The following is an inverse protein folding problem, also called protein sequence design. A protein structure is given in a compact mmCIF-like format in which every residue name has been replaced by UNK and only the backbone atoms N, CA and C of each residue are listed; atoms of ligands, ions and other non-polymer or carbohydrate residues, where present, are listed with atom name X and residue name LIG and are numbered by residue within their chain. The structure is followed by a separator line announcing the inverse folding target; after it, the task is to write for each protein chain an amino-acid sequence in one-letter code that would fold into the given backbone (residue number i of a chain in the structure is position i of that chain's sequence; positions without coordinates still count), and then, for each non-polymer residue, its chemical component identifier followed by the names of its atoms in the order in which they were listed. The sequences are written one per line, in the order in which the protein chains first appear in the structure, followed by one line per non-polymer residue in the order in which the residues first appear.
data_IF_497028672956
#
_entry.id   IF_497028672956
#
_cell.length_a   1.000
_cell.length_b   1.000
_cell.length_c   1.000
_cell.angle_alpha   90.00
_cell.angle_beta   90.00
_cell.angle_gamma   90.00
#
_symmetry.space_group_name_H-M   'P 1'
#
loop_
_entity.id
_entity.type
_entity.pdbx_description
1 polymer ?
#
# COMPACT_ATOMS: atom_id res chain seq x y z
N UNK A 1 -25.48 -56.27 -50.41
CA UNK A 1 -26.88 -55.80 -49.53
C UNK A 1 -26.29 -55.50 -48.21
N UNK A 2 -25.35 -55.19 -47.68
CA UNK A 2 -24.80 -54.47 -46.23
C UNK A 2 -24.19 -53.27 -46.42
N UNK A 3 -23.85 -52.65 -47.42
CA UNK A 3 -23.48 -51.61 -48.15
C UNK A 3 -24.66 -50.27 -47.19
N UNK A 4 -25.65 -50.55 -47.78
CA UNK A 4 -26.98 -49.15 -47.74
C UNK A 4 -27.52 -49.36 -46.37
N UNK A 5 -26.95 -49.80 -45.23
CA UNK A 5 -26.92 -49.73 -44.05
C UNK A 5 -25.76 -48.78 -43.02
N UNK A 6 -24.86 -49.03 -43.54
CA UNK A 6 -23.39 -48.82 -43.30
C UNK A 6 -23.29 -46.87 -43.79
N UNK A 7 -24.08 -46.51 -44.83
CA UNK A 7 -24.01 -45.20 -45.19
C UNK A 7 -24.69 -44.38 -44.15
N UNK A 8 -26.54 -44.75 -43.64
CA UNK A 8 -27.17 -44.69 -43.07
C UNK A 8 -26.33 -44.17 -41.66
N UNK A 9 -26.42 -45.38 -41.20
CA UNK A 9 -25.02 -45.35 -39.75
C UNK A 9 -23.97 -44.80 -39.85
N UNK A 10 -23.57 -44.49 -40.72
CA UNK A 10 -22.31 -43.33 -40.92
C UNK A 10 -22.35 -42.21 -40.39
N UNK A 11 -24.00 -41.66 -41.14
CA UNK A 11 -24.02 -40.46 -41.13
C UNK A 11 -24.99 -39.78 -40.14
N UNK A 12 -26.01 -40.69 -39.31
CA UNK A 12 -25.89 -40.93 -38.09
C UNK A 12 -25.10 -40.66 -36.48
N UNK A 13 -24.18 -41.49 -36.71
CA UNK A 13 -22.73 -41.60 -35.52
C UNK A 13 -22.08 -40.32 -35.66
N UNK A 14 -21.93 -39.74 -37.10
CA UNK A 14 -21.06 -38.21 -36.99
C UNK A 14 -21.93 -37.30 -36.37
N UNK A 15 -23.24 -37.49 -36.81
CA UNK A 15 -23.97 -36.60 -36.21
C UNK A 15 -24.08 -36.45 -34.64
N UNK A 16 -24.42 -37.84 -34.38
CA UNK A 16 -24.13 -37.87 -32.97
C UNK A 16 -22.67 -37.84 -32.31
N UNK A 17 -21.56 -37.71 -33.00
CA UNK A 17 -20.65 -37.61 -32.34
C UNK A 17 -20.16 -36.14 -32.51
N UNK A 18 -20.89 -35.04 -33.26
CA UNK A 18 -21.07 -33.45 -33.56
C UNK A 18 -21.88 -33.19 -31.79
N UNK A 19 -22.71 -34.08 -31.57
CA UNK A 19 -23.99 -33.43 -30.85
C UNK A 19 -23.05 -33.87 -29.78
N UNK A 20 -21.96 -34.67 -29.51
CA UNK A 20 -21.31 -35.24 -27.90
C UNK A 20 -20.46 -33.60 -27.96
N UNK A 21 -19.62 -33.24 -28.96
CA UNK A 21 -18.90 -32.55 -29.20
C UNK A 21 -19.83 -30.91 -28.55
N UNK A 22 -20.72 -30.77 -28.99
CA UNK A 22 -21.60 -29.47 -28.02
C UNK A 22 -21.97 -29.55 -27.04
N UNK A 23 -22.36 -30.95 -26.73
CA UNK A 23 -22.09 -31.17 -24.88
C UNK A 23 -21.09 -31.27 -24.15
N UNK A 24 -20.24 -31.91 -24.94
CA UNK A 24 -18.65 -31.41 -24.25
C UNK A 24 -18.00 -30.07 -23.89
N UNK A 25 -18.66 -29.30 -25.37
CA UNK A 25 -18.36 -28.04 -24.77
C UNK A 25 -19.17 -27.57 -23.87
N UNK A 26 -20.28 -27.53 -24.03
CA UNK A 26 -21.40 -26.78 -22.61
C UNK A 26 -20.88 -27.41 -21.29
N UNK A 27 -20.37 -28.40 -21.03
CA UNK A 27 -20.12 -29.21 -20.01
C UNK A 27 -18.72 -28.35 -19.48
N UNK A 28 -18.30 -28.08 -20.12
CA UNK A 28 -16.68 -27.52 -20.07
C UNK A 28 -16.86 -26.00 -19.56
N UNK A 29 -17.70 -25.19 -20.66
CA UNK A 29 -18.18 -23.80 -20.38
C UNK A 29 -18.74 -23.80 -18.68
N UNK A 30 -19.89 -24.55 -18.57
CA UNK A 30 -20.58 -24.56 -16.82
C UNK A 30 -19.68 -24.66 -15.58
N UNK A 31 -18.52 -25.74 -16.04
CA UNK A 31 -17.36 -26.19 -15.68
C UNK A 31 -16.47 -25.00 -15.37
N UNK A 32 -16.08 -24.73 -16.40
CA UNK A 32 -15.44 -23.24 -16.28
C UNK A 32 -15.84 -22.07 -15.18
N UNK A 33 -17.09 -21.70 -16.11
CA UNK A 33 -17.71 -20.45 -15.26
C UNK A 33 -18.08 -20.31 -13.46
N UNK A 34 -18.27 -22.21 -13.19
CA UNK A 34 -17.98 -22.24 -11.40
C UNK A 34 -16.75 -22.18 -10.94
N UNK A 35 -15.71 -22.80 -11.83
CA UNK A 35 -14.22 -22.28 -11.58
C UNK A 35 -14.05 -21.31 -11.35
N UNK A 36 -14.36 -20.15 -12.20
CA UNK A 36 -14.14 -18.62 -12.79
C UNK A 36 -14.98 -18.07 -11.18
N UNK A 37 -15.78 -18.11 -10.98
CA UNK A 37 -17.03 -17.84 -10.37
C UNK A 37 -15.93 -17.79 -8.91
N UNK A 38 -15.89 -19.36 -8.42
CA UNK A 38 -15.03 -19.97 -7.39
C UNK A 38 -13.51 -19.19 -6.82
N UNK A 39 -12.98 -18.80 -8.31
CA UNK A 39 -11.65 -18.51 -8.57
C UNK A 39 -11.47 -16.78 -7.94
N UNK A 40 -12.69 -16.18 -8.31
CA UNK A 40 -13.76 -14.66 -8.01
C UNK A 40 -14.04 -14.41 -6.65
N UNK A 41 -14.50 -15.05 -6.17
CA UNK A 41 -14.76 -15.34 -4.66
C UNK A 41 -13.66 -15.79 -4.04
N UNK A 42 -13.36 -16.75 -4.35
CA UNK A 42 -11.62 -17.00 -3.05
C UNK A 42 -10.86 -15.55 -3.52
N UNK A 43 -10.35 -15.29 -4.45
CA UNK A 43 -9.45 -14.15 -4.26
C UNK A 43 -10.19 -12.54 -3.81
N UNK A 44 -11.16 -12.26 -4.03
CA UNK A 44 -12.03 -11.07 -2.84
C UNK A 44 -12.09 -11.65 -1.75
N UNK A 45 -11.95 -12.78 -1.01
CA UNK A 45 -11.85 -13.16 0.28
C UNK A 45 -10.54 -13.08 0.69
N UNK A 46 -9.78 -13.51 -0.11
CA UNK A 46 -7.87 -13.09 0.33
C UNK A 46 -7.64 -11.23 0.29
N UNK A 47 -8.81 -10.57 -0.31
CA UNK A 47 -8.22 -9.03 -0.71
C UNK A 47 -9.39 -8.90 0.75
N UNK A 48 -10.16 -9.33 1.07
CA UNK A 48 -10.78 -8.91 2.57
C UNK A 48 -10.03 -9.51 3.80
N UNK A 49 -8.93 -10.91 3.57
CA UNK A 49 -8.39 -11.09 5.02
C UNK A 49 -7.19 -10.93 5.05
N UNK A 50 -6.66 -10.52 3.82
CA UNK A 50 -4.96 -10.00 3.35
C UNK A 50 -4.43 -11.29 3.17
N UNK A 51 -4.83 -12.22 2.98
CA UNK A 51 -4.18 -13.51 2.70
C UNK A 51 -3.09 -13.71 1.53
N UNK A 52 -2.00 -13.98 1.70
CA UNK A 52 -1.11 -14.10 0.57
C UNK A 52 -1.35 -15.46 -0.19
N UNK A 53 -1.93 -15.44 -0.92
CA UNK A 53 -2.61 -16.61 -1.59
C UNK A 53 -1.85 -16.83 -2.55
N UNK A 54 -1.11 -18.15 -2.86
CA UNK A 54 -0.81 -17.80 -4.33
C UNK A 54 -1.68 -18.45 -5.52
N UNK A 55 -1.15 -18.11 -6.92
CA UNK A 55 -1.73 -18.48 -8.14
C UNK A 55 -2.44 -19.30 -8.53
N UNK A 56 -1.64 -20.62 -7.79
CA UNK A 56 -2.12 -21.84 -8.11
C UNK A 56 -3.60 -22.07 -7.45
N UNK A 57 -3.49 -21.81 -6.54
CA UNK A 57 -4.86 -22.17 -5.71
C UNK A 57 -6.19 -21.88 -6.37
N UNK A 58 -6.28 -20.73 -7.08
CA UNK A 58 -7.55 -20.43 -7.84
C UNK A 58 -7.43 -20.85 -9.23
N UNK A 59 -6.04 -21.06 -9.77
CA UNK A 59 -5.97 -21.41 -11.29
C UNK A 59 -6.35 -23.17 -10.98
N UNK A 60 -6.18 -24.41 -10.08
CA UNK A 60 -6.68 -25.47 -9.30
C UNK A 60 -8.36 -24.96 -9.46
N UNK A 61 -8.75 -24.86 -8.59
CA UNK A 61 -10.13 -24.78 -8.43
C UNK A 61 -10.71 -24.28 -10.27
N UNK A 62 -10.13 -23.44 -11.24
CA UNK A 62 -10.57 -23.69 -12.17
C UNK A 62 -10.78 -24.58 -13.30
N UNK A 63 -9.55 -25.40 -13.37
CA UNK A 63 -8.88 -26.70 -13.55
C UNK A 63 -9.77 -27.93 -13.32
N UNK A 64 -9.99 -27.67 -12.19
CA UNK A 64 -10.84 -28.84 -11.39
C UNK A 64 -12.34 -29.28 -12.09
N UNK A 65 -12.55 -28.11 -11.67
CA UNK A 65 -14.25 -27.79 -12.16
C UNK A 65 -14.58 -27.37 -13.59
N UNK A 66 -13.43 -27.14 -14.74
CA UNK A 66 -13.42 -27.57 -16.32
C UNK A 66 -13.49 -28.62 -16.48
N UNK A 67 -12.70 -29.18 -15.44
CA UNK A 67 -12.63 -31.01 -16.11
C UNK A 67 -13.59 -31.87 -15.76
N UNK A 68 -14.23 -31.56 -14.47
CA UNK A 68 -15.20 -32.12 -13.64
C UNK A 68 -16.29 -31.75 -14.65
N UNK A 69 -16.87 -30.93 -15.40
CA UNK A 69 -17.56 -30.09 -16.33
C UNK A 69 -17.67 -30.79 -17.71
N UNK A 70 -16.07 -31.39 -18.16
CA UNK A 70 -16.34 -31.57 -19.26
C UNK A 70 -16.03 -33.36 -19.40
N UNK A 71 -15.79 -33.84 -18.20
CA UNK A 71 -16.21 -35.37 -17.67
C UNK A 71 -17.99 -35.35 -17.61
N UNK A 72 -18.64 -34.51 -17.13
CA UNK A 72 -20.19 -34.50 -16.97
C UNK A 72 -20.64 -34.54 -18.48
N UNK A 73 -20.22 -33.61 -19.48
CA UNK A 73 -20.07 -33.74 -20.62
C UNK A 73 -19.96 -34.59 -21.44
N UNK A 74 -19.06 -35.78 -20.90
CA UNK A 74 -18.28 -36.56 -21.75
C UNK A 74 -19.90 -38.04 -21.49
N UNK A 75 -20.35 -38.14 -19.89
CA UNK A 75 -20.95 -39.19 -19.75
C UNK A 75 -22.25 -39.00 -20.24
N UNK A 76 -23.18 -37.84 -20.94
CA UNK A 76 -23.93 -37.93 -21.86
C UNK A 76 -24.19 -39.00 -22.46
N UNK A 77 -25.03 -39.99 -22.90
CA UNK A 77 -25.58 -40.74 -23.49
C UNK A 77 -26.17 -40.25 -24.54
N UNK A 78 -26.13 -40.44 -25.86
CA UNK A 78 -27.03 -39.93 -27.19
C UNK A 78 -27.47 -40.58 -27.49
N UNK A 79 -29.02 -41.20 -27.87
CA UNK A 79 -29.76 -42.01 -28.47
C UNK A 79 -29.82 -41.67 -29.57
N UNK A 80 -29.59 -43.01 -30.37
CA UNK A 80 -29.13 -42.64 -31.84
C UNK A 80 -30.96 -42.50 -32.61
N UNK A 81 -31.93 -42.93 -31.54
CA UNK A 81 -33.12 -42.74 -32.93
C UNK A 81 -33.62 -40.85 -32.06
N UNK A 82 -33.37 -40.31 -30.96
CA UNK A 82 -33.14 -38.97 -30.67
C UNK A 82 -32.65 -38.44 -32.02
N UNK A 83 -31.39 -39.16 -32.45
CA UNK A 83 -30.35 -38.22 -33.31
C UNK A 83 -31.13 -38.16 -34.30
N UNK A 84 -31.75 -39.30 -35.31
CA UNK A 84 -32.26 -39.48 -36.50
C UNK A 84 -33.62 -38.40 -36.06
N UNK A 85 -34.34 -38.36 -35.52
CA UNK A 85 -36.00 -37.61 -35.04
C UNK A 85 -35.44 -35.78 -35.43
N UNK A 86 -34.02 -35.82 -34.26
CA UNK A 86 -33.56 -34.36 -34.61
C UNK A 86 -33.05 -33.91 -36.20
N UNK A 87 -32.52 -34.72 -36.59
CA UNK A 87 -32.15 -34.53 -37.77
C UNK A 87 -32.80 -34.28 -39.04
N UNK A 88 -34.12 -35.24 -39.05
CA UNK A 88 -36.02 -35.21 -39.56
C UNK A 88 -36.11 -33.60 -39.55
N UNK A 89 -36.27 -33.32 -38.19
CA UNK A 89 -36.89 -32.01 -38.16
C UNK A 89 -35.66 -31.07 -39.06
N UNK A 90 -34.83 -30.76 -38.83
CA UNK A 90 -34.19 -29.81 -39.01
C UNK A 90 -33.33 -30.26 -40.50
N UNK A 91 -34.15 -31.39 -40.84
CA UNK A 91 -33.65 -31.05 -42.62
C UNK A 91 -34.87 -31.25 -43.67
N UNK A 92 -36.39 -31.05 -42.55
CA UNK A 92 -37.48 -31.10 -42.98
C UNK A 92 -37.55 -32.44 -44.05
N UNK A 93 -36.93 -33.68 -43.63
CA UNK A 93 -37.09 -35.00 -44.40
C UNK A 93 -38.38 -36.26 -43.87
N UNK A 94 -39.53 -36.00 -43.36
CA UNK A 94 -40.59 -36.18 -43.28
C UNK A 94 -40.51 -37.50 -41.90
N UNK A 95 -39.53 -37.82 -41.29
CA UNK A 95 -39.01 -38.98 -40.81
C UNK A 95 -38.96 -40.27 -41.80
N UNK A 96 -38.50 -39.82 -42.97
CA UNK A 96 -36.88 -41.00 -43.47
C UNK A 96 -36.38 -41.19 -42.80
N UNK A 97 -35.78 -40.96 -41.91
CA UNK A 97 -34.07 -41.45 -41.01
C UNK A 97 -34.66 -42.03 -40.11
N UNK A 98 -35.71 -41.16 -39.46
CA UNK A 98 -36.33 -41.95 -37.89
C UNK A 98 -37.12 -43.38 -38.63
N UNK A 99 -37.95 -43.39 -39.64
CA UNK A 99 -38.40 -44.75 -40.06
C UNK A 99 -37.40 -46.02 -40.83
N UNK A 100 -36.28 -45.57 -41.47
CA UNK A 100 -34.98 -46.03 -41.73
C UNK A 100 -33.99 -46.75 -40.67
N UNK A 101 -34.26 -46.06 -39.32
CA UNK A 101 -33.20 -46.56 -38.73
C UNK A 101 -33.78 -47.39 -37.85
N UNK A 102 -35.23 -47.36 -37.72
CA UNK A 102 -36.33 -48.22 -37.02
C UNK A 102 -36.23 -49.51 -37.83
N UNK A 103 -36.80 -49.61 -39.32
CA UNK A 103 -36.36 -50.58 -39.90
C UNK A 103 -35.30 -51.12 -39.59
N UNK A 104 -34.02 -50.58 -39.95
CA UNK A 104 -32.82 -51.28 -40.16
C UNK A 104 -32.41 -52.06 -38.29
N UNK A 105 -33.13 -51.69 -37.77
CA UNK A 105 -33.36 -52.65 -36.29
C UNK A 105 -33.82 -53.79 -36.41
N UNK A 106 -34.80 -54.24 -37.08
CA UNK A 106 -35.46 -55.23 -37.64
C UNK A 106 -35.13 -55.82 -38.63
N UNK A 107 -34.66 -57.10 -38.33
CA UNK A 107 -33.94 -58.05 -39.14
C UNK A 107 -34.66 -58.62 -40.38
N UNK A 108 -35.74 -58.54 -40.63
CA UNK A 108 -36.52 -59.04 -41.60
C UNK A 108 -37.47 -57.83 -42.34
N UNK A 109 -36.42 -57.82 -43.87
CA UNK A 109 -36.57 -56.93 -44.63
C UNK A 109 -37.90 -57.61 -46.02
N UNK A 110 -38.73 -57.04 -45.36
CA UNK A 110 -39.82 -57.33 -47.28
C UNK A 110 -38.75 -55.89 -48.07
N UNK A 111 -39.17 -56.36 -49.66
CA UNK A 111 -38.79 -55.71 -50.59
C UNK A 111 -38.86 -54.17 -50.78
N UNK A 112 -40.31 -53.88 -50.24
CA UNK A 112 -40.76 -52.62 -50.16
C UNK A 112 -40.35 -51.83 -48.88
N UNK A 113 -39.78 -52.33 -48.07
CA UNK A 113 -39.01 -51.92 -46.76
C UNK A 113 -37.24 -51.97 -46.77
N UNK A 114 -37.30 -52.77 -48.07
CA UNK A 114 -35.38 -52.13 -48.81
C UNK A 114 -35.58 -51.45 -49.86
N UNK A 115 -36.65 -50.77 -50.33
CA UNK A 115 -37.19 -49.46 -51.30
C UNK A 115 -36.82 -48.28 -50.21
N UNK A 116 -37.36 -48.47 -49.01
CA UNK A 116 -37.80 -47.25 -48.11
C UNK A 116 -36.52 -46.89 -47.61
N UNK A 117 -35.33 -48.12 -47.45
CA UNK A 117 -34.34 -47.76 -46.82
C UNK A 117 -33.39 -47.14 -47.69
N UNK A 118 -33.47 -47.61 -49.00
CA UNK A 118 -32.85 -47.03 -50.17
C UNK A 118 -33.01 -45.48 -50.53
N UNK A 119 -34.40 -45.21 -50.61
CA UNK A 119 -34.27 -43.65 -50.68
C UNK A 119 -34.42 -42.87 -49.44
N UNK A 120 -34.36 -43.31 -48.06
CA UNK A 120 -33.82 -43.15 -46.75
C UNK A 120 -32.28 -42.58 -46.66
N UNK A 121 -31.20 -43.61 -47.32
CA UNK A 121 -30.30 -43.17 -47.72
C UNK A 121 -30.04 -42.31 -48.83
N UNK A 122 -30.18 -42.51 -49.88
CA UNK A 122 -30.36 -41.03 -51.18
C UNK A 122 -30.46 -40.20 -50.89
N UNK A 123 -31.39 -39.41 -49.31
CA UNK A 123 -32.04 -38.51 -48.48
C UNK A 123 -30.47 -37.92 -47.94
N UNK A 124 -30.26 -39.31 -47.17
CA UNK A 124 -28.81 -39.28 -46.30
C UNK A 124 -27.62 -38.46 -46.95
N UNK A 125 -27.35 -38.93 -48.06
CA UNK A 125 -26.11 -38.53 -48.85
C UNK A 125 -26.27 -37.51 -48.91
N UNK A 126 -27.41 -37.08 -49.63
CA UNK A 126 -27.82 -35.19 -50.08
C UNK A 126 -27.67 -34.14 -48.90
N UNK A 127 -27.24 -35.45 -47.49
CA UNK A 127 -27.67 -33.72 -46.60
C UNK A 127 -26.12 -33.24 -46.21
N UNK A 128 -26.31 -32.18 -46.13
CA UNK A 128 -25.29 -31.29 -45.31
C UNK A 128 -25.37 -30.74 -44.09
N UNK A 129 -24.42 -31.89 -43.79
CA UNK A 129 -24.43 -32.24 -42.30
C UNK A 129 -23.29 -30.99 -41.27
N UNK A 130 -22.85 -30.24 -41.99
CA UNK A 130 -22.47 -29.35 -41.90
C UNK A 130 -22.73 -27.65 -41.57
N UNK A 131 -23.88 -27.89 -42.43
CA UNK A 131 -25.23 -26.58 -42.31
C UNK A 131 -25.95 -26.90 -40.92
N UNK A 132 -26.12 -27.93 -41.27
CA UNK A 132 -27.33 -28.94 -40.00
C UNK A 132 -27.17 -28.40 -38.81
N UNK A 133 -25.85 -29.44 -38.46
CA UNK A 133 -25.66 -29.83 -37.30
C UNK A 133 -24.39 -28.61 -36.67
N UNK A 134 -24.41 -27.55 -37.24
CA UNK A 134 -24.00 -26.16 -36.44
C UNK A 134 -23.60 -26.20 -34.94
N UNK A 135 -22.30 -26.21 -34.46
CA UNK A 135 -22.24 -26.50 -32.84
C UNK A 135 -21.83 -24.90 -32.53
N UNK A 136 -22.88 -24.29 -31.82
CA UNK A 136 -23.30 -23.00 -31.71
C UNK A 136 -22.38 -22.96 -30.07
N UNK A 137 -21.20 -21.99 -29.81
CA UNK A 137 -21.32 -21.83 -28.78
C UNK A 137 -22.09 -21.36 -27.49
N UNK A 138 -22.04 -21.46 -26.80
CA UNK A 138 -22.90 -21.33 -25.88
C UNK A 138 -22.78 -20.03 -25.48
N UNK A 139 -24.04 -19.39 -24.50
CA UNK A 139 -23.78 -18.13 -24.02
C UNK A 139 -22.90 -18.11 -22.50
N UNK A 140 -23.06 -19.60 -22.22
CA UNK A 140 -21.84 -19.43 -21.34
C UNK A 140 -20.44 -19.08 -21.04
N UNK A 141 -19.87 -19.48 -22.15
CA UNK A 141 -18.75 -19.07 -22.66
C UNK A 141 -18.34 -17.47 -22.45
N UNK A 142 -19.30 -16.86 -22.79
CA UNK A 142 -18.83 -15.17 -23.13
C UNK A 142 -18.73 -14.84 -21.63
N UNK A 143 -19.85 -15.57 -20.61
CA UNK A 143 -20.19 -15.49 -19.27
C UNK A 143 -18.85 -15.49 -18.50
N UNK A 144 -18.52 -17.33 -18.87
CA UNK A 144 -17.26 -17.60 -17.80
C UNK A 144 -16.00 -16.48 -18.45
N UNK A 145 -16.01 -15.87 -19.67
CA UNK A 145 -14.86 -15.32 -20.17
C UNK A 145 -15.00 -13.95 -19.38
N UNK A 146 -16.08 -13.43 -19.59
CA UNK A 146 -16.12 -12.45 -18.43
C UNK A 146 -15.73 -12.36 -17.09
N UNK A 147 -16.07 -13.34 -16.10
CA UNK A 147 -15.37 -14.01 -15.06
C UNK A 147 -14.37 -14.06 -15.11
N UNK A 148 -13.57 -14.53 -15.87
CA UNK A 148 -12.05 -14.96 -15.75
C UNK A 148 -11.13 -13.51 -16.30
N UNK A 149 -12.24 -12.33 -16.90
CA UNK A 149 -11.39 -11.09 -16.86
C UNK A 149 -11.77 -10.37 -15.75
N UNK A 150 -12.97 -10.66 -14.97
CA UNK A 150 -13.12 -9.81 -13.33
C UNK A 150 -12.17 -10.60 -12.35
N UNK A 151 -11.84 -11.73 -12.38
CA UNK A 151 -10.54 -12.69 -11.66
C UNK A 151 -9.43 -12.08 -12.66
N UNK A 152 -9.05 -12.13 -13.30
CA UNK A 152 -7.40 -11.25 -13.63
C UNK A 152 -7.51 -9.81 -13.27
N UNK A 153 -8.32 -9.26 -13.50
CA UNK A 153 -8.72 -7.85 -13.29
C UNK A 153 -8.26 -7.49 -11.12
N UNK A 154 -8.95 -8.59 -11.04
CA UNK A 154 -8.58 -8.62 -8.85
C UNK A 154 -7.71 -8.84 -8.79
N UNK A 155 -7.10 -10.06 -9.36
CA UNK A 155 -5.58 -9.99 -9.06
C UNK A 155 -4.65 -9.00 -9.71
N UNK A 156 -4.73 -8.04 -10.46
CA UNK A 156 -4.05 -6.99 -10.87
C UNK A 156 -4.35 -5.71 -9.88
N UNK A 157 -5.43 -5.74 -9.16
CA UNK A 157 -5.36 -4.31 -8.74
C UNK A 157 -5.27 -4.09 -7.45
N UNK A 158 -4.18 -4.76 -6.89
CA UNK A 158 -3.25 -4.19 -6.06
C UNK A 158 -2.36 -3.59 -6.31
N UNK A 159 -1.67 -3.71 -7.89
CA UNK A 159 -0.73 -2.84 -8.84
C UNK A 159 -1.32 -1.76 -9.12
N UNK A 160 -2.53 -1.39 -9.34
CA UNK A 160 -3.04 -0.35 -9.85
C UNK A 160 -3.14 0.52 -9.16
N UNK A 161 -2.14 1.74 -8.77
CA UNK A 161 -1.64 2.81 -8.40
C UNK A 161 -2.71 3.67 -7.89
N UNK A 162 -3.82 3.46 -8.41
CA UNK A 162 -5.34 4.00 -8.54
C UNK A 162 -5.73 3.55 -6.79
N UNK A 163 -5.83 2.47 -6.63
CA UNK A 163 -6.51 1.27 -5.40
C UNK A 163 -5.30 1.56 -3.82
N UNK A 164 -4.14 1.90 -3.86
CA UNK A 164 -3.35 1.54 -3.13
C UNK A 164 -3.65 2.71 -2.14
N UNK A 165 -3.64 2.43 -0.86
CA UNK A 165 -4.30 3.20 0.33
C UNK A 165 -3.06 4.55 0.56
N UNK A 166 -3.27 5.61 1.19
CA UNK A 166 -1.87 6.50 1.39
C UNK A 166 -0.92 5.82 1.63
N UNK A 167 -1.32 5.06 3.27
CA UNK A 167 -0.29 4.48 4.19
C UNK A 167 0.35 3.42 3.20
N UNK A 168 0.08 2.68 2.61
CA UNK A 168 0.46 1.89 1.75
C UNK A 168 2.07 2.59 0.69
N UNK A 169 1.39 4.13 0.10
CA UNK A 169 2.53 4.76 -0.77
C UNK A 169 3.33 5.44 0.15
N UNK A 170 3.21 5.68 1.11
CA UNK A 170 3.90 6.21 2.36
C UNK A 170 4.75 4.97 2.66
N UNK A 171 4.71 4.16 3.15
CA UNK A 171 5.34 3.10 3.22
C UNK A 171 6.59 2.60 2.23
N UNK A 172 5.96 2.11 0.95
CA UNK A 172 7.26 2.55 -0.01
C UNK A 172 7.44 3.26 -0.15
N UNK A 173 7.68 4.55 -0.17
CA UNK A 173 8.05 6.00 -0.52
C UNK A 173 9.14 6.53 0.99
N UNK A 174 8.91 5.57 1.89
CA UNK A 174 9.69 5.66 3.18
C UNK A 174 10.53 4.15 2.92
N UNK A 175 10.54 3.50 2.28
CA UNK A 175 11.67 2.37 2.16
C UNK A 175 12.04 2.48 0.83
N UNK A 176 11.56 2.98 0.03
CA UNK A 176 12.53 3.81 -1.23
C UNK A 176 13.68 4.87 -0.79
N UNK A 177 13.43 5.65 -0.26
CA UNK A 177 14.10 6.69 0.81
C UNK A 177 15.12 6.10 1.85
N UNK A 178 14.72 5.05 2.05
CA UNK A 178 16.02 3.68 3.45
C UNK A 178 16.48 3.09 2.29
N UNK A 179 16.25 2.74 1.16
CA UNK A 179 17.12 2.29 0.39
C UNK A 179 18.32 2.82 -0.29
N UNK A 180 17.84 4.37 -0.76
CA UNK A 180 18.47 5.56 -1.07
C UNK A 180 19.75 5.89 0.38
N UNK A 181 19.61 5.86 1.28
CA UNK A 181 19.92 5.93 2.13
C UNK A 181 21.11 4.96 2.91
N UNK A 182 20.97 3.65 2.54
CA UNK A 182 21.47 1.92 2.06
C UNK A 182 22.31 2.29 0.99
N UNK A 183 21.87 2.76 -0.07
CA UNK A 183 23.12 3.16 -1.10
C UNK A 183 24.44 3.76 -0.84
N UNK A 184 23.84 5.01 -0.13
CA UNK A 184 25.34 5.74 0.32
C UNK A 184 25.85 5.09 1.17
N UNK A 185 25.41 4.37 1.97
CA UNK A 185 26.20 3.73 3.22
C UNK A 185 26.80 2.81 2.85
N UNK A 186 26.60 2.05 1.72
CA UNK A 186 27.25 1.07 0.77
C UNK A 186 28.52 1.89 0.03
N UNK A 187 28.29 3.03 -0.41
CA UNK A 187 29.70 3.91 -1.15
C UNK A 187 30.78 3.95 -0.21
N UNK A 188 30.31 4.44 1.13
CA UNK A 188 30.84 5.00 2.33
C UNK A 188 31.51 3.62 2.74
N UNK A 189 30.85 2.64 2.60
CA UNK A 189 31.88 1.65 3.19
C UNK A 189 32.71 0.96 2.54
N UNK A 190 32.29 0.75 0.78
CA UNK A 190 33.62 0.89 -0.31
C UNK A 190 34.63 1.56 -0.05
N UNK A 191 34.22 3.16 -0.07
CA UNK A 191 35.61 3.99 -0.02
C UNK A 191 36.33 3.49 1.44
N UNK A 192 35.72 3.34 2.42
CA UNK A 192 36.65 3.03 4.17
C UNK A 192 37.04 1.64 3.80
N UNK A 193 36.63 0.54 2.72
CA UNK A 193 37.83 -0.48 2.73
C UNK A 193 38.94 -0.35 2.54
N UNK A 194 40.46 -0.05 3.06
CA UNK A 194 41.55 0.69 2.85
C UNK A 194 42.38 -0.83 3.76
N UNK A 195 43.29 -1.33 3.38
CA UNK A 195 44.04 -1.91 3.74
C UNK A 195 43.60 -3.77 3.51
N UNK A 196 43.79 -4.44 4.57
CA UNK A 196 43.93 -6.15 4.40
C UNK A 196 42.87 -6.18 4.62
N UNK A 197 41.45 -5.90 4.98
CA UNK A 197 39.96 -5.97 5.20
C UNK A 197 39.19 -5.35 4.08
N UNK A 198 40.15 -5.03 2.79
CA UNK A 198 39.45 -5.02 1.87
C UNK A 198 38.43 -5.88 1.01
N UNK A 199 38.40 -7.13 1.22
CA UNK A 199 37.63 -7.60 0.92
C UNK A 199 36.50 -7.81 1.24
N UNK A 200 36.25 -8.40 2.73
CA UNK A 200 35.68 -8.70 3.39
C UNK A 200 34.83 -7.34 3.68
N UNK A 201 35.07 -6.01 3.64
CA UNK A 201 34.22 -4.85 3.77
C UNK A 201 33.82 -4.81 2.04
N UNK A 202 34.18 -4.93 1.38
CA UNK A 202 33.48 -4.97 -0.13
C UNK A 202 32.07 -6.01 -0.11
N UNK A 203 32.60 -6.70 0.26
CA UNK A 203 31.31 -7.90 0.00
C UNK A 203 30.05 -7.44 0.93
N UNK A 204 30.47 -6.63 2.29
CA UNK A 204 29.73 -6.24 3.59
C UNK A 204 28.65 -5.34 2.71
N UNK A 205 29.45 -4.17 1.68
CA UNK A 205 29.29 -2.85 0.80
C UNK A 205 28.70 -3.47 0.05
N UNK A 206 28.68 -4.55 -0.97
CA UNK A 206 27.91 -5.52 -2.11
C UNK A 206 26.62 -5.87 -1.70
N UNK A 207 26.38 -6.30 -0.41
CA UNK A 207 25.36 -7.34 0.20
C UNK A 207 24.22 -5.78 0.88
N UNK A 208 24.72 -5.17 0.89
CA UNK A 208 24.32 -3.54 1.42
C UNK A 208 23.80 -2.94 0.10
N UNK A 209 24.02 -3.04 -0.90
CA UNK A 209 23.82 -2.60 -2.53
C UNK A 209 23.02 -3.05 -3.00
N UNK A 210 22.75 -4.65 -2.74
CA UNK A 210 22.07 -6.05 -3.16
C UNK A 210 20.64 -5.41 -2.37
N UNK A 211 20.72 -5.11 -1.25
CA UNK A 211 19.56 -4.77 -0.33
C UNK A 211 19.09 -3.55 -0.68
N UNK A 212 19.91 -2.49 -0.85
CA UNK A 212 19.66 -1.21 -1.15
C UNK A 212 18.53 -1.37 -2.91
N UNK A 213 19.12 -2.19 -3.69
CA UNK A 213 18.08 -2.30 -4.81
C UNK A 213 17.21 -3.10 -4.93
N UNK A 214 16.66 -3.81 -4.13
CA UNK A 214 16.00 -4.84 -3.58
C UNK A 214 14.71 -3.72 -2.56
N UNK A 215 15.18 -3.12 -1.82
CA UNK A 215 14.40 -1.51 -0.97
C UNK A 215 13.37 -0.97 -2.09
N UNK A 216 14.79 -0.40 -3.05
CA UNK A 216 13.75 0.68 -4.60
C UNK A 216 13.34 -0.10 -5.12
N UNK A 217 13.35 -1.37 -5.45
CA UNK A 217 12.13 -2.14 -6.29
C UNK A 217 10.62 -2.45 -5.16
N UNK A 218 10.97 -2.20 -4.31
CA UNK A 218 9.68 -2.50 -2.93
C UNK A 218 9.38 -4.04 -3.08
N UNK A 219 10.15 -4.82 -4.11
CA UNK A 219 10.40 -6.04 -3.47
C UNK A 219 10.58 -7.33 -1.96
N UNK A 220 10.64 -5.96 -0.76
CA UNK A 220 10.61 -6.44 0.66
C UNK A 220 9.56 -5.78 1.27
N UNK A 221 9.12 -6.42 2.58
CA UNK A 221 8.63 -6.36 3.86
C UNK A 221 9.12 -4.92 4.35
N UNK A 222 8.72 -3.67 4.89
CA UNK A 222 9.53 -3.14 5.68
C UNK A 222 10.12 -4.01 7.45
N UNK A 223 9.57 -5.11 7.52
CA UNK A 223 10.21 -5.69 8.62
C UNK A 223 10.67 -6.67 8.09
N UNK A 224 10.78 -7.68 7.35
CA UNK A 224 11.54 -8.29 6.29
C UNK A 224 13.61 -7.03 5.67
N UNK A 225 13.21 -5.62 5.66
CA UNK A 225 14.12 -4.93 5.25
C UNK A 225 14.94 -4.51 6.70
N UNK A 226 14.18 -4.21 7.91
CA UNK A 226 14.24 -3.97 8.89
C UNK A 226 15.61 -5.17 9.63
N UNK A 227 15.35 -6.25 9.42
CA UNK A 227 16.27 -7.46 9.85
C UNK A 227 17.47 -7.47 9.07
N UNK A 228 17.14 -7.70 7.92
CA UNK A 228 18.68 -7.74 6.68
C UNK A 228 19.44 -6.62 7.50
N UNK A 229 18.99 -5.29 7.22
CA UNK A 229 19.64 -4.36 7.14
C UNK A 229 20.22 -4.27 9.05
N UNK A 230 19.59 -4.68 9.74
CA UNK A 230 20.41 -4.43 11.79
C UNK A 230 21.27 -5.83 11.50
N UNK A 231 21.28 -6.67 11.09
CA UNK A 231 22.37 -7.86 10.96
C UNK A 231 23.84 -7.58 10.20
N UNK A 232 22.82 -6.36 8.74
CA UNK A 232 24.51 -6.25 8.21
C UNK A 232 25.09 -5.41 9.09
N UNK A 233 24.26 -4.40 9.74
CA UNK A 233 25.08 -3.27 10.46
C UNK A 233 25.90 -3.78 11.93
N UNK A 234 25.33 -5.05 12.21
CA UNK A 234 26.51 -5.66 13.07
C UNK A 234 27.40 -6.67 12.36
N UNK A 235 27.16 -7.51 11.57
CA UNK A 235 28.62 -7.52 10.83
C UNK A 235 29.58 -6.62 10.63
N UNK A 236 28.94 -5.60 10.11
CA UNK A 236 29.84 -4.18 9.69
C UNK A 236 30.48 -3.62 11.20
N UNK A 237 29.85 -3.20 12.03
CA UNK A 237 30.09 -3.05 13.52
C UNK A 237 31.11 -4.08 14.32
N UNK A 238 30.91 -5.15 13.92
CA UNK A 238 32.25 -6.54 14.33
C UNK A 238 33.15 -6.24 14.28
N UNK A 239 33.36 -5.88 12.51
CA UNK A 239 34.13 -5.61 11.87
C UNK A 239 35.14 -4.51 11.96
N UNK A 240 34.56 -3.62 11.94
CA UNK A 240 34.94 -2.32 12.47
C UNK A 240 35.70 -2.61 14.16
N UNK A 241 35.15 -3.35 14.66
CA UNK A 241 35.72 -3.79 16.30
C UNK A 241 37.36 -4.55 16.20
N UNK A 242 36.81 -5.37 15.21
CA UNK A 242 38.11 -6.53 15.30
C UNK A 242 39.50 -5.43 14.77
N UNK A 243 38.96 -4.42 13.84
CA UNK A 243 39.70 -3.49 13.39
C UNK A 243 40.52 -2.50 14.46
N UNK A 244 39.51 -2.05 14.96
CA UNK A 244 39.91 -1.32 16.24
C UNK A 244 41.08 -2.05 17.47
N UNK A 245 40.40 -3.09 17.42
CA UNK A 245 41.42 -4.39 18.49
C UNK A 245 42.52 -4.74 17.98
N UNK A 246 43.03 -4.64 16.45
CA UNK A 246 43.75 -4.69 15.72
C UNK A 246 44.87 -3.78 15.07
N UNK A 247 44.14 -2.61 15.57
CA UNK A 247 44.82 -1.19 15.16
C UNK A 247 44.79 -0.58 16.55
N UNK A 248 44.75 -0.99 17.41
CA UNK A 248 44.84 -0.62 19.16
C UNK A 248 46.26 -0.46 19.85
N UNK A 249 47.40 -1.00 18.69
CA UNK A 249 49.08 -0.98 18.80
C UNK A 249 49.48 0.44 18.67
N UNK A 250 48.61 1.42 17.94
CA UNK A 250 49.30 2.53 17.98
C UNK A 250 48.82 4.00 17.71
N UNK A 251 49.31 5.07 18.17
CA UNK A 251 49.32 5.75 19.65
C UNK A 251 48.00 6.71 20.17
N UNK A 252 48.11 6.59 21.36
CA UNK A 252 46.78 7.38 22.14
C UNK A 252 46.18 8.99 21.44
N UNK A 253 47.30 9.46 20.38
CA UNK A 253 46.78 10.89 20.63
C UNK A 253 45.50 11.33 19.81
N UNK A 254 45.06 10.49 18.30
CA UNK A 254 44.00 10.67 17.98
C UNK A 254 42.95 9.88 18.71
N UNK A 255 43.26 9.05 19.79
CA UNK A 255 41.61 8.65 20.78
C UNK A 255 41.69 9.81 21.54
N UNK A 256 42.66 10.77 21.78
CA UNK A 256 42.48 11.53 23.01
C UNK A 256 41.30 13.26 22.04
N UNK A 257 42.09 13.12 21.12
CA UNK A 257 40.80 14.01 19.89
C UNK A 257 39.94 13.42 19.63
N UNK A 258 39.71 12.62 19.29
CA UNK A 258 38.17 11.76 18.53
C UNK A 258 37.73 11.90 20.24
N UNK A 259 37.94 11.62 21.27
CA UNK A 259 37.39 11.87 23.19
C UNK A 259 36.70 13.12 23.31
N UNK A 260 37.47 14.14 22.48
CA UNK A 260 37.71 15.56 22.66
C UNK A 260 36.53 16.08 21.92
N UNK A 261 36.48 15.41 20.61
CA UNK A 261 35.26 16.01 19.51
C UNK A 261 34.25 15.02 19.93
N UNK A 262 34.38 13.68 20.47
CA UNK A 262 33.14 12.69 21.04
C UNK A 262 32.16 13.62 21.74
N UNK A 263 33.43 14.52 22.46
CA UNK A 263 32.06 14.89 23.79
C UNK A 263 31.55 16.32 23.67
N UNK A 264 32.09 16.91 22.55
CA UNK A 264 31.55 18.31 21.86
C UNK A 264 30.05 17.66 20.92
N UNK A 265 30.34 16.74 20.31
CA UNK A 265 29.19 16.25 19.67
C UNK A 265 28.22 15.78 20.54
N UNK A 266 28.64 14.77 21.88
CA UNK A 266 28.30 14.08 22.97
C UNK A 266 26.72 15.26 23.20
N UNK A 267 27.39 16.28 23.64
CA UNK A 267 27.36 17.58 23.98
C UNK A 267 26.35 18.31 23.17
N UNK A 268 26.29 18.61 21.90
CA UNK A 268 25.30 18.75 20.79
C UNK A 268 24.48 17.77 20.66
N UNK A 269 24.47 16.77 21.15
CA UNK A 269 23.24 15.50 20.50
C UNK A 269 22.46 15.56 21.60
N UNK A 270 23.11 15.78 22.85
CA UNK A 270 22.41 15.75 24.26
C UNK A 270 21.05 17.42 24.05
N UNK A 271 22.26 18.24 23.58
CA UNK A 271 20.81 19.62 23.56
C UNK A 271 20.12 19.38 22.38
N UNK A 272 20.18 19.00 21.03
CA UNK A 272 19.38 18.08 20.33
C UNK A 272 18.43 17.39 20.07
N UNK A 273 18.81 16.53 21.75
CA UNK A 273 17.79 15.27 21.97
C UNK A 273 16.69 16.32 22.69
N UNK A 274 17.06 17.30 23.87
CA UNK A 274 16.50 18.01 24.84
C UNK A 274 15.33 19.01 24.01
N UNK A 275 15.79 19.53 23.28
CA UNK A 275 15.14 20.36 22.05
C UNK A 275 13.53 19.65 21.64
N UNK A 276 14.15 18.68 20.92
CA UNK A 276 13.29 17.81 20.48
C UNK A 276 12.14 16.79 21.31
N UNK A 277 12.95 16.53 22.55
CA UNK A 277 12.00 16.10 23.55
C UNK A 277 10.89 17.60 24.49
N UNK A 278 11.56 18.26 24.27
CA UNK A 278 10.87 19.85 24.45
C UNK A 278 9.76 20.26 23.46
N UNK A 279 10.11 19.93 22.58
CA UNK A 279 9.32 20.25 20.75
C UNK A 279 8.06 19.07 20.77
N UNK A 280 8.63 17.77 21.60
CA UNK A 280 7.31 16.96 21.34
C UNK A 280 6.78 16.43 22.52
N UNK A 281 7.30 17.27 23.86
CA UNK A 281 6.10 17.33 25.21
C UNK A 281 5.43 18.69 24.49
N UNK A 282 5.60 19.74 24.13
CA UNK A 282 4.62 20.78 23.75
C UNK A 282 3.67 20.34 22.51
N UNK A 283 4.14 19.46 21.91
CA UNK A 283 2.83 19.04 21.06
C UNK A 283 2.04 18.13 21.82
N UNK A 284 2.33 17.50 22.87
CA UNK A 284 1.45 16.76 23.70
C UNK A 284 0.84 17.58 24.66
N UNK A 285 1.81 18.37 25.30
CA UNK A 285 0.83 19.58 26.36
C UNK A 285 -0.39 20.18 25.02
N UNK A 286 0.24 20.67 23.70
CA UNK A 286 -0.53 21.46 22.83
C UNK A 286 -1.86 20.10 22.72
N UNK A 287 -1.92 18.97 22.75
CA UNK A 287 -3.06 18.21 22.22
C UNK A 287 -3.53 17.62 23.72
N UNK A 288 -3.15 17.65 24.78
CA UNK A 288 -3.89 17.40 25.75
C UNK A 288 -4.57 18.71 26.19
N UNK A 289 -5.60 19.37 25.46
CA UNK A 289 -6.46 20.36 26.05
C UNK A 289 -6.98 20.18 27.25
N UNK A 290 -7.38 19.84 28.70
CA UNK A 290 -7.88 20.16 29.12
C UNK A 290 -7.76 21.18 30.66
N UNK A 291 -6.34 21.73 30.10
CA UNK A 291 -6.03 23.39 31.14
C UNK A 291 -5.89 23.98 30.33
N UNK A 292 -6.57 24.46 29.52
CA UNK A 292 -7.22 25.48 28.62
C UNK A 292 -7.77 27.15 28.93
N UNK A 293 -7.63 27.47 30.26
CA UNK A 293 -8.53 28.51 30.96
C UNK A 293 -7.56 29.51 30.45
N UNK A 294 -6.12 29.61 30.82
CA UNK A 294 -5.25 30.60 31.15
C UNK A 294 -4.04 31.18 30.08
N UNK A 295 -4.07 30.59 28.97
CA UNK A 295 -3.65 30.84 27.61
C UNK A 295 -3.91 31.48 26.45
N UNK A 296 -4.04 32.85 26.28
CA UNK A 296 -3.97 33.79 25.11
C UNK A 296 -3.65 32.96 23.77
N UNK A 297 -5.07 32.89 23.05
CA UNK A 297 -5.26 32.46 21.67
C UNK A 297 -4.16 33.11 20.61
N UNK A 298 -3.97 34.07 21.28
CA UNK A 298 -2.80 35.18 20.41
C UNK A 298 -1.15 34.23 20.57
N UNK A 299 -0.70 33.90 22.33
CA UNK A 299 0.57 33.94 22.21
C UNK A 299 0.71 32.66 21.71
N UNK A 300 -0.35 31.52 21.62
CA UNK A 300 -0.71 30.10 21.32
C UNK A 300 -0.34 30.39 19.87
N UNK A 301 -0.71 31.21 19.22
CA UNK A 301 -0.91 31.84 17.35
C UNK A 301 0.34 32.22 17.42
N UNK A 302 1.05 33.03 18.02
CA UNK A 302 2.57 33.35 17.87
C UNK A 302 3.45 32.27 17.85
N UNK A 303 2.92 31.21 19.21
CA UNK A 303 4.40 30.20 18.89
C UNK A 303 3.81 29.02 17.94
N UNK A 304 3.03 29.69 16.87
CA UNK A 304 2.79 28.34 16.10
C UNK A 304 3.15 28.83 14.45
N UNK A 305 2.95 30.40 14.53
CA UNK A 305 3.42 30.68 12.97
C UNK A 305 3.97 31.29 12.64
N UNK A 306 4.86 30.69 11.57
CA UNK A 306 6.45 30.93 10.56
C UNK A 306 6.83 32.07 10.11
N UNK A 307 5.61 32.88 10.14
CA UNK A 307 5.35 34.41 9.90
C UNK A 307 6.00 35.51 10.81
N UNK A 308 6.65 34.64 11.98
CA UNK A 308 6.78 35.25 13.26
C UNK A 308 8.14 35.57 13.66
N UNK A 309 9.01 36.47 13.16
CA UNK A 309 10.62 36.56 13.18
C UNK A 309 11.23 35.39 14.36
N UNK A 310 12.29 34.89 14.78
CA UNK A 310 12.79 33.97 15.61
C UNK A 310 12.28 34.04 16.90
N UNK A 311 12.84 35.47 17.57
CA UNK A 311 13.33 35.86 18.68
C UNK A 311 11.78 35.83 19.46
N UNK A 312 10.94 36.65 18.76
CA UNK A 312 9.26 36.81 19.07
C UNK A 312 8.27 35.35 18.71
N UNK A 313 8.91 34.66 18.14
CA UNK A 313 8.14 33.40 18.28
C UNK A 313 8.49 31.94 19.39
N UNK A 314 10.01 32.44 19.94
CA UNK A 314 11.05 32.15 20.85
C UNK A 314 10.08 32.44 22.19
N UNK A 315 9.90 33.71 22.31
CA UNK A 315 9.47 34.33 23.78
C UNK A 315 8.11 34.29 23.81
N UNK A 316 7.48 34.31 22.74
CA UNK A 316 5.92 33.03 23.05
C UNK A 316 5.97 32.12 22.98
N UNK A 317 6.57 30.86 22.46
CA UNK A 317 6.77 30.00 22.96
C UNK A 317 6.87 29.66 24.34
N UNK A 318 7.84 30.17 24.40
CA UNK A 318 8.65 30.05 26.34
C UNK A 318 8.05 30.96 27.22
N UNK A 319 7.07 31.76 26.94
CA UNK A 319 5.76 32.55 27.69
C UNK A 319 4.64 31.73 27.93
N UNK A 320 4.29 31.21 26.70
CA UNK A 320 2.99 30.06 26.65
C UNK A 320 3.32 29.08 27.64
N UNK A 321 4.38 28.30 27.51
CA UNK A 321 4.68 26.97 28.88
C UNK A 321 4.84 27.83 30.00
N UNK A 322 5.89 29.19 30.14
CA UNK A 322 5.59 30.12 31.93
C UNK A 322 4.41 29.79 32.41
N UNK A 323 3.23 30.88 31.56
CA UNK A 323 1.77 30.22 31.27
C UNK A 323 1.42 29.34 31.91
N UNK A 324 1.08 28.30 31.32
CA UNK A 324 0.76 26.95 31.51
C UNK A 324 1.08 26.26 32.87
N UNK A 325 2.60 26.51 33.13
CA UNK A 325 3.15 26.30 34.53
C UNK A 325 2.65 26.91 35.52
N UNK A 326 2.35 28.25 35.76
CA UNK A 326 1.86 29.28 36.47
C UNK A 326 3.50 29.90 36.81
N UNK A 327 4.41 29.63 36.27
CA UNK A 327 5.64 29.75 36.84
C UNK A 327 6.23 31.33 36.80
N UNK A 328 6.09 32.32 37.72
CA UNK A 328 5.99 33.38 38.06
C UNK A 328 7.42 34.04 37.43
N UNK A 329 8.31 32.88 38.07
CA UNK A 329 10.01 33.10 37.80
C UNK A 329 10.72 33.47 36.50
N UNK A 330 10.16 32.16 36.02
CA UNK A 330 10.29 31.99 33.99
C UNK A 330 9.56 33.16 33.85
N UNK A 331 8.56 33.60 33.91
CA UNK A 331 7.55 35.07 32.73
C UNK A 331 8.69 36.28 33.26
N UNK A 332 9.08 36.38 34.58
CA UNK A 332 10.01 37.64 34.43
C UNK A 332 11.24 37.27 34.35
N UNK A 333 12.07 35.99 33.96
CA UNK A 333 13.13 36.17 33.39
C UNK A 333 13.34 36.55 32.28
N UNK A 334 12.07 35.65 31.41
CA UNK A 334 11.50 36.14 30.29
C UNK A 334 11.06 37.50 29.81
N UNK A 335 10.53 38.51 30.75
CA UNK A 335 10.63 39.62 30.13
C UNK A 335 11.41 40.38 30.68
N UNK A 336 12.43 40.28 31.57
CA UNK A 336 13.84 40.87 31.59
C UNK A 336 15.04 40.77 30.10
N UNK A 337 14.60 39.16 29.50
CA UNK A 337 15.31 39.21 28.38
C UNK A 337 15.31 39.97 27.42
N UNK A 338 13.51 40.20 27.64
CA UNK A 338 12.87 41.30 26.54
C UNK A 338 13.66 42.89 26.93
N UNK A 339 13.37 43.06 28.18
CA UNK A 339 13.88 44.09 28.38
C UNK A 339 15.53 44.74 28.06
N UNK A 340 15.98 43.67 28.07
CA UNK A 340 17.71 43.93 27.83
C UNK A 340 17.71 43.90 26.12
N UNK A 341 16.94 43.30 25.45
CA UNK A 341 17.10 42.86 23.86
C UNK A 341 16.15 44.24 23.30
N UNK A 342 15.32 44.84 24.16
CA UNK A 342 14.11 45.77 23.41
C UNK A 342 14.70 46.77 22.49
N UNK A 343 16.16 47.38 23.03
CA UNK A 343 16.45 48.37 22.05
C UNK A 343 17.38 47.64 20.58
N UNK A 344 17.42 46.69 20.88
CA UNK A 344 18.32 45.93 19.57
C UNK A 344 16.99 45.23 18.72
N UNK A 345 15.99 45.35 18.56
CA UNK A 345 14.83 44.70 18.68
C UNK A 345 14.40 45.89 16.97
N UNK A 346 13.68 45.46 16.05
CA UNK A 346 13.54 45.91 15.06
C UNK A 346 11.94 46.76 15.13
N UNK A 347 11.73 47.96 14.23
CA UNK A 347 10.33 48.69 14.64
C UNK A 347 9.19 47.32 14.30
N UNK A 348 9.15 46.26 13.80
CA UNK A 348 8.44 45.21 13.63
C UNK A 348 7.59 44.07 14.50
N UNK A 349 9.51 43.80 15.06
CA UNK A 349 9.31 43.00 16.26
C UNK A 349 8.71 43.51 17.42
N UNK A 350 8.96 44.86 17.43
CA UNK A 350 9.00 45.30 18.45
C UNK A 350 6.91 45.49 19.08
N UNK A 351 6.31 45.78 18.12
CA UNK A 351 5.02 46.47 18.04
C UNK A 351 4.69 44.43 17.89
N UNK A 352 5.11 43.71 18.10
CA UNK A 352 4.34 42.51 17.58
C UNK A 352 4.42 41.84 19.31
N UNK A 353 6.01 41.98 19.71
CA UNK A 353 6.09 42.31 21.09
C UNK A 353 5.25 42.60 22.25
N UNK A 354 4.96 43.73 21.97
CA UNK A 354 4.17 44.98 22.95
C UNK A 354 2.49 44.26 22.71
N UNK A 355 2.07 43.30 21.47
CA UNK A 355 0.73 43.14 21.05
C UNK A 355 1.10 41.49 22.27
N UNK A 356 2.31 40.93 22.18
CA UNK A 356 2.18 39.49 23.07
C UNK A 356 2.18 40.19 24.49
N UNK A 357 2.95 41.02 24.86
CA UNK A 357 2.97 41.72 26.27
C UNK A 357 1.40 42.49 26.66
N UNK A 358 0.75 42.45 25.75
CA UNK A 358 -0.88 43.25 25.90
C UNK A 358 -1.79 42.38 26.41
N UNK A 359 -1.50 41.31 25.48
CA UNK A 359 -2.16 39.93 25.92
C UNK A 359 -1.85 39.24 26.87
N UNK A 360 -0.56 39.30 27.37
CA UNK A 360 -0.34 38.36 28.53
C UNK A 360 -0.36 38.86 29.74
N UNK A 361 -0.51 40.69 29.60
CA UNK A 361 -0.92 40.93 30.47
C UNK A 361 -2.43 40.97 30.92
N UNK A 362 -3.44 41.03 30.35
CA UNK A 362 -4.79 40.51 29.87
C UNK A 362 -4.68 39.61 30.63
N UNK A 363 -4.41 38.16 30.54
CA UNK A 363 -4.10 36.81 30.88
C UNK A 363 -3.70 36.94 32.32
N UNK A 364 -3.01 37.74 32.69
CA UNK A 364 -2.44 37.84 34.21
C UNK A 364 -3.51 38.67 35.06
N UNK A 365 -4.63 39.08 34.71
CA UNK A 365 -5.31 39.87 35.28
C UNK A 365 -5.94 38.87 36.32
N UNK A 366 -6.62 39.43 37.58
CA UNK A 366 -7.43 38.81 37.88
C UNK A 366 -7.15 37.25 38.67
N UNK A 367 -5.56 37.26 38.12
CA UNK A 367 -4.67 36.18 39.04
C UNK A 367 -3.80 36.32 40.08
N UNK A 368 -3.29 35.66 40.57
CA UNK A 368 -1.88 35.50 41.69
C UNK A 368 -1.25 36.27 41.17
N UNK A 369 -0.84 37.15 39.99
CA UNK A 369 0.10 37.70 39.20
C UNK A 369 -0.26 39.27 38.75
N UNK A 370 -1.51 39.11 39.29
CA UNK A 370 -2.45 40.55 39.61
C UNK A 370 -1.20 42.00 39.22
N UNK A 371 -0.11 42.02 40.24
CA UNK A 371 1.05 42.97 40.47
C UNK A 371 1.44 42.67 39.33
N UNK A 372 2.26 41.80 38.14
CA UNK A 372 3.11 41.72 37.23
C UNK A 372 1.84 42.52 36.00
N UNK A 373 0.49 42.15 36.12
CA UNK A 373 -0.65 42.50 34.91
C UNK A 373 -0.30 43.89 35.18
N UNK A 374 -0.51 44.31 35.98
CA UNK A 374 -0.70 46.05 36.40
C UNK A 374 0.65 46.92 35.67
N UNK A 375 1.62 46.06 36.32
CA UNK A 375 3.29 46.89 35.93
C UNK A 375 3.80 46.45 34.25
N UNK A 376 3.19 45.72 33.95
CA UNK A 376 2.92 45.32 32.40
C UNK A 376 2.26 46.44 31.44
N UNK A 377 1.06 46.42 31.72
CA UNK A 377 0.11 47.76 31.37
C UNK A 377 0.98 48.88 31.79
N UNK A 378 1.05 49.77 32.59
CA UNK A 378 2.35 50.72 32.71
C UNK A 378 3.48 50.65 31.63
N UNK A 379 4.23 49.69 32.23
CA UNK A 379 5.07 49.58 30.72
C UNK A 379 4.52 49.56 29.33
N UNK A 380 3.42 48.88 29.16
CA UNK A 380 3.00 49.44 27.96
C UNK A 380 2.33 50.29 27.04
N UNK A 381 1.53 51.61 28.34
CA UNK A 381 1.56 52.57 28.00
C UNK A 381 2.76 53.76 27.98
N UNK A 382 3.61 53.61 28.60
CA UNK A 382 4.71 54.41 28.24
C UNK A 382 5.63 53.86 26.76
N UNK A 383 5.09 52.71 26.56
CA UNK A 383 5.82 52.37 24.75
C UNK A 383 5.11 53.18 24.11
N UNK A 384 3.96 53.37 23.92
CA UNK A 384 2.88 54.10 22.99
C UNK A 384 3.21 55.79 23.38
N UNK A 385 3.95 56.24 24.62
CA UNK A 385 4.26 57.98 24.52
C UNK A 385 5.72 57.61 24.01
N UNK A 386 6.33 56.87 23.87
CA UNK A 386 7.66 57.33 23.08
C UNK A 386 8.98 56.90 24.33
N UNK A 387 8.18 56.65 25.47
CA UNK A 387 9.40 57.13 26.75
C UNK A 387 9.83 55.61 27.20
N UNK A 388 10.53 54.95 25.95
CA UNK A 388 11.11 53.16 26.15
C UNK A 388 12.03 53.44 27.34
N UNK A 389 12.29 54.39 27.86
CA UNK A 389 13.53 53.76 29.20
C UNK A 389 12.09 53.25 30.32
N UNK A 390 11.58 53.98 30.46
CA UNK A 390 10.47 53.93 31.27
C UNK A 390 9.86 52.95 31.31
N UNK A 391 9.21 52.44 30.08
CA UNK A 391 8.83 51.34 29.64
C UNK A 391 9.63 49.89 29.98
N UNK A 392 11.09 49.87 29.53
CA UNK A 392 11.93 48.77 30.27
C UNK A 392 12.29 48.86 31.46
N UNK A 393 12.38 49.85 32.17
CA UNK A 393 12.02 49.79 33.96
C UNK A 393 10.90 49.48 34.49
N UNK A 394 9.60 49.99 33.71
CA UNK A 394 8.42 48.68 34.31
C UNK A 394 8.22 46.65 33.84
N UNK A 395 8.79 46.77 32.34
CA UNK A 395 9.05 45.46 32.19
C UNK A 395 10.01 44.58 33.29
N UNK A 396 11.14 44.98 33.77
CA UNK A 396 12.21 44.93 34.47
C UNK A 396 11.25 44.77 36.15
N UNK A 397 10.80 45.83 36.31
CA UNK A 397 9.80 45.69 37.99
C UNK A 397 8.68 44.16 37.71
N UNK A 398 7.87 44.56 36.11
CA UNK A 398 7.36 43.31 36.18
C UNK A 398 8.15 41.89 36.75
N UNK A 399 9.04 41.30 36.32
CA UNK A 399 9.74 40.63 36.37
C UNK A 399 10.45 39.98 37.13
N UNK A 400 10.45 41.28 38.05
CA UNK A 400 10.69 40.98 39.82
C UNK A 400 9.78 40.67 40.87
N UNK A 401 8.35 40.96 40.17
CA UNK A 401 7.30 40.50 41.08
C UNK A 401 7.59 38.82 40.96
#
# INVERSE_FOLDING_TARGET
MTDTTATLQTVLSRTARRAKVGYLLRGLCLGWLLGAGLASTLLALSWAMRWDISLWVPASAVAVLAAAGLVYGAMRRIDQQQVAQWLDRQANTQERLTTAQWLSQRGLQQEMEQLQLQDAENCAQNLDLRRLARIPLPRTFWVALTMTALAAFLWFAPDLTWFQSPQTRQEKQALRSAGERAEQLAQQWRKQATGQDREKMRRLAAQLESLSKQMKRARLSKREAMVKMSRLQREAEEQQRRLAQVNSGKPMERARDEFLNARAVQQQIQQAKLERELGARLQSAALNQKSGQNVPASVRNAALNKTTTPFASEMAMQMAIALSQQDAQKLGELLQQIAQQWNNLSPQERKKLQELLRELAKALKDTKLDAASKELQEALKNMQIGDLRKAIEWIRKAGGT
#
